data_IF_656872170453
#
_entry.id   IF_656872170453
#
_cell.length_a   1.000
_cell.length_b   1.000
_cell.length_c   1.000
_cell.angle_alpha   90.00
_cell.angle_beta   90.00
_cell.angle_gamma   90.00
#
_symmetry.space_group_name_H-M   'P 1'
#
loop_
_entity.id
_entity.type
_entity.pdbx_description
1 polymer ?
#
# COMPACT_ATOMS: atom_id res chain seq x y z
N UNK A 1 -0.98 41.46 -12.41
CA UNK A 1 -0.30 39.65 -12.14
C UNK A 1 -0.15 39.37 -10.73
N UNK A 2 -0.73 39.62 -9.66
CA UNK A 2 0.39 39.53 -8.55
C UNK A 2 0.87 38.03 -8.29
N UNK A 3 1.82 38.21 -8.39
CA UNK A 3 2.70 36.59 -7.69
C UNK A 3 2.00 35.76 -6.17
N UNK A 4 1.24 35.04 -5.81
CA UNK A 4 1.27 34.41 -4.69
C UNK A 4 1.90 33.38 -4.28
N UNK A 5 2.56 33.32 -3.00
CA UNK A 5 3.36 31.90 -2.44
C UNK A 5 2.63 30.95 -1.53
N UNK A 6 2.85 29.91 -1.37
CA UNK A 6 2.02 29.04 -0.39
C UNK A 6 2.91 28.10 -0.01
N UNK A 7 3.05 27.53 1.59
CA UNK A 7 3.49 26.96 1.64
C UNK A 7 2.99 25.81 2.13
N UNK A 8 3.61 24.37 2.78
CA UNK A 8 2.64 23.29 2.53
C UNK A 8 3.11 23.11 4.01
N UNK A 9 1.77 22.54 4.73
CA UNK A 9 1.76 22.09 6.44
C UNK A 9 1.85 20.90 6.89
N UNK A 10 1.84 20.01 5.58
CA UNK A 10 1.96 18.46 5.72
C UNK A 10 3.64 17.81 5.43
N UNK A 11 3.77 16.49 5.76
CA UNK A 11 5.06 16.21 5.10
C UNK A 11 4.51 16.21 3.66
N UNK A 12 5.73 16.69 2.66
CA UNK A 12 5.43 16.67 1.22
C UNK A 12 5.96 15.27 0.63
N UNK A 13 5.30 14.65 -0.32
CA UNK A 13 5.60 13.77 -1.63
C UNK A 13 6.86 14.26 -2.24
N UNK A 14 7.78 13.25 -2.30
CA UNK A 14 8.93 13.32 -3.00
C UNK A 14 10.35 14.31 -2.66
N UNK A 15 10.05 14.56 -1.15
CA UNK A 15 11.22 15.15 -0.49
C UNK A 15 12.00 13.96 -0.29
N UNK A 16 13.32 13.94 -0.01
CA UNK A 16 14.40 12.73 0.54
C UNK A 16 13.71 12.56 1.83
N UNK A 17 13.47 13.02 2.72
CA UNK A 17 12.93 12.57 3.95
C UNK A 17 11.42 12.30 4.50
N UNK A 18 10.61 12.73 3.67
CA UNK A 18 9.38 12.51 3.68
C UNK A 18 9.38 10.98 4.28
N UNK A 19 9.77 9.88 3.63
CA UNK A 19 10.00 8.41 3.67
C UNK A 19 10.09 8.05 5.02
N UNK A 20 11.63 8.92 5.31
CA UNK A 20 11.87 8.35 6.83
C UNK A 20 10.94 8.80 8.10
N UNK A 21 10.61 10.01 7.54
CA UNK A 21 9.36 10.44 8.78
C UNK A 21 8.38 9.83 8.77
N UNK A 22 7.34 9.21 7.55
CA UNK A 22 6.65 8.69 7.74
C UNK A 22 6.52 7.20 8.18
N UNK A 23 7.90 6.76 8.20
CA UNK A 23 7.97 4.89 8.84
C UNK A 23 8.32 5.54 10.14
N UNK A 24 8.63 6.40 10.72
CA UNK A 24 9.31 7.09 11.78
C UNK A 24 8.13 7.35 12.80
N UNK A 25 6.64 7.39 12.08
CA UNK A 25 5.43 7.88 12.84
C UNK A 25 5.25 6.25 12.52
N UNK A 26 4.98 5.55 11.99
CA UNK A 26 4.12 4.32 12.27
C UNK A 26 5.13 3.41 13.31
N UNK A 27 6.77 3.35 13.36
CA UNK A 27 7.39 2.70 14.17
C UNK A 27 7.31 3.27 15.77
N UNK A 28 6.95 4.72 16.07
CA UNK A 28 6.42 5.33 17.42
C UNK A 28 4.93 4.81 17.53
N UNK A 29 3.92 4.65 16.48
CA UNK A 29 2.51 4.15 17.14
C UNK A 29 2.56 2.69 17.38
N UNK A 30 3.42 1.85 16.62
CA UNK A 30 4.16 0.26 17.26
C UNK A 30 4.28 0.34 18.43
N UNK A 31 5.25 1.22 19.25
CA UNK A 31 5.99 1.26 20.42
C UNK A 31 4.50 1.61 21.30
N UNK A 32 4.13 2.65 21.26
CA UNK A 32 3.05 3.41 21.97
C UNK A 32 1.35 2.16 22.04
N UNK A 33 1.44 1.63 21.15
CA UNK A 33 -0.33 1.04 20.96
C UNK A 33 0.01 -0.29 20.61
N UNK A 34 1.19 -0.72 20.25
CA UNK A 34 1.26 -1.98 19.49
C UNK A 34 1.30 -3.03 20.06
N UNK A 35 1.15 -2.93 21.76
CA UNK A 35 0.91 -4.26 22.22
C UNK A 35 -0.60 -4.55 22.64
N UNK A 36 -1.37 -3.79 22.16
CA UNK A 36 -2.85 -4.02 22.13
C UNK A 36 -3.40 -4.47 21.09
N UNK A 37 -2.30 -4.86 19.80
CA UNK A 37 -2.76 -5.23 18.71
C UNK A 37 -1.37 -6.07 17.85
N UNK A 38 -1.40 -6.94 18.40
CA UNK A 38 0.19 -7.99 18.14
C UNK A 38 0.24 -8.64 16.89
N UNK A 39 -0.44 -8.73 15.95
CA UNK A 39 -0.88 -9.00 14.93
C UNK A 39 -0.18 -7.68 14.12
N UNK A 40 -1.10 -6.51 14.29
CA UNK A 40 -0.59 -5.83 13.64
C UNK A 40 0.44 -5.12 13.70
N UNK A 41 1.12 -4.99 15.03
CA UNK A 41 2.40 -4.45 15.25
C UNK A 41 3.20 -5.27 14.65
N UNK A 42 3.42 -6.41 14.03
CA UNK A 42 4.00 -7.13 13.79
C UNK A 42 4.28 -6.91 12.17
N UNK A 43 3.14 -6.67 11.77
CA UNK A 43 2.88 -6.52 10.49
C UNK A 43 3.09 -4.60 9.78
N UNK A 44 2.82 -4.35 10.55
CA UNK A 44 3.57 -2.62 10.42
C UNK A 44 5.30 -2.51 10.39
N UNK A 45 5.75 -3.59 11.23
CA UNK A 45 7.13 -3.82 11.67
C UNK A 45 7.82 -4.35 10.58
N UNK A 46 7.20 -5.38 9.75
CA UNK A 46 8.17 -6.06 8.77
C UNK A 46 7.64 -5.64 7.50
N UNK A 47 6.52 -5.51 7.36
CA UNK A 47 5.50 -5.73 5.86
C UNK A 47 5.20 -4.08 5.19
N UNK A 48 5.53 -2.99 5.68
CA UNK A 48 5.77 -2.11 5.43
C UNK A 48 6.73 -1.21 4.50
N UNK A 49 6.20 -0.95 3.51
CA UNK A 49 6.70 0.04 2.18
C UNK A 49 6.77 0.92 2.11
N UNK A 50 7.59 2.09 2.46
CA UNK A 50 7.32 3.50 2.10
C UNK A 50 5.81 3.58 2.89
N UNK A 51 4.84 4.27 2.49
CA UNK A 51 3.13 4.24 2.37
C UNK A 51 2.24 3.15 2.10
N UNK A 52 2.64 1.92 1.25
CA UNK A 52 2.09 0.67 0.87
C UNK A 52 2.27 -0.25 2.23
N UNK A 53 1.44 -0.93 2.43
CA UNK A 53 1.79 -2.22 3.80
C UNK A 53 1.22 -3.26 2.47
N UNK A 54 1.87 -4.26 2.69
CA UNK A 54 1.49 -6.22 1.81
C UNK A 54 2.11 -6.43 2.51
N UNK A 55 1.02 -7.74 2.93
CA UNK A 55 1.08 -8.38 4.37
C UNK A 55 -0.03 -10.10 3.92
N UNK A 56 0.31 -10.46 4.85
CA UNK A 56 -0.88 -11.94 4.51
C UNK A 56 -0.46 -12.46 5.36
N UNK A 57 -1.30 -13.76 5.51
CA UNK A 57 -1.78 -14.84 7.11
C UNK A 57 -1.93 -15.88 6.16
N UNK A 58 -2.19 -17.61 6.58
CA UNK A 58 -2.18 -18.62 6.13
C UNK A 58 -3.43 -19.26 5.95
N UNK A 59 -4.18 -18.39 6.35
CA UNK A 59 -5.37 -18.63 6.32
C UNK A 59 -7.15 -17.24 6.69
N UNK A 60 -8.03 -17.75 6.34
CA UNK A 60 -9.00 -16.44 6.37
C UNK A 60 -9.81 -15.71 7.68
N UNK A 61 -9.41 -16.47 8.82
CA UNK A 61 -9.90 -16.04 10.03
C UNK A 61 -8.63 -15.72 10.78
N UNK A 62 -7.54 -15.55 10.61
CA UNK A 62 -6.50 -14.85 11.04
C UNK A 62 -6.14 -13.79 9.80
N UNK A 63 -6.47 -13.28 8.69
CA UNK A 63 -6.57 -12.48 8.16
C UNK A 63 -7.35 -11.34 8.24
N UNK A 64 -8.62 -11.71 9.04
CA UNK A 64 -9.97 -10.96 9.37
C UNK A 64 -9.16 -10.32 10.90
N UNK A 65 -8.93 -10.98 11.28
CA UNK A 65 -8.03 -10.46 13.09
C UNK A 65 -6.97 -9.66 12.62
N UNK A 66 -6.21 -9.84 11.52
CA UNK A 66 -5.28 -9.19 11.39
C UNK A 66 -5.84 -7.50 10.92
N UNK A 67 -6.72 -7.95 9.73
CA UNK A 67 -7.31 -6.87 9.32
C UNK A 67 -8.06 -5.55 10.54
N UNK A 68 -8.46 -5.95 11.51
CA UNK A 68 -9.26 -5.56 12.58
C UNK A 68 -8.30 -5.06 13.45
N UNK A 69 -7.20 -5.45 13.72
CA UNK A 69 -6.54 -5.00 14.19
C UNK A 69 -5.33 -4.04 13.62
N UNK A 70 -5.02 -3.93 12.17
CA UNK A 70 -4.43 -2.92 11.52
C UNK A 70 -5.75 -1.64 11.90
N UNK A 71 -7.13 -2.00 11.42
CA UNK A 71 -7.82 -0.68 11.20
C UNK A 71 -8.01 0.06 12.58
N UNK A 72 -7.36 -0.76 13.85
CA UNK A 72 -7.49 -0.24 15.07
C UNK A 72 -6.72 0.37 15.21
N UNK A 73 -5.27 -0.06 15.41
CA UNK A 73 -3.92 0.54 15.57
C UNK A 73 -4.00 1.65 14.89
N UNK A 74 -4.03 2.14 13.59
CA UNK A 74 -3.57 3.10 12.41
C UNK A 74 -4.71 3.90 13.09
N UNK A 75 -6.22 3.72 13.32
CA UNK A 75 -7.54 4.60 14.08
C UNK A 75 -7.01 5.35 15.24
N UNK A 76 -5.85 4.62 16.32
CA UNK A 76 -5.60 4.96 17.46
C UNK A 76 -4.39 5.98 17.04
N UNK A 77 -3.54 6.02 16.04
CA UNK A 77 -2.50 6.90 15.71
C UNK A 77 -3.32 7.95 14.74
N UNK A 78 -4.58 8.12 14.66
CA UNK A 78 -5.22 9.24 13.90
C UNK A 78 -5.47 8.84 12.51
N UNK A 79 -5.05 7.89 11.73
CA UNK A 79 -4.51 7.42 10.52
C UNK A 79 -5.53 6.51 9.75
N UNK A 80 -6.41 6.32 8.56
CA UNK A 80 -7.05 5.67 8.27
C UNK A 80 -6.50 5.36 6.88
N UNK A 81 -6.57 3.49 6.47
CA UNK A 81 -6.01 2.59 5.75
C UNK A 81 -6.93 2.46 4.51
N UNK A 82 -6.51 2.71 3.46
CA UNK A 82 -7.57 2.76 1.90
C UNK A 82 -7.11 2.23 1.43
N UNK A 83 -7.55 2.10 0.30
CA UNK A 83 -7.63 0.99 -1.32
C UNK A 83 -7.09 -0.39 -0.93
N UNK A 84 -8.16 -0.91 -0.04
CA UNK A 84 -8.00 -2.42 0.22
C UNK A 84 -7.90 -3.22 -1.11
N UNK A 85 -7.15 -4.19 -1.05
CA UNK A 85 -6.13 -5.28 -1.88
C UNK A 85 -6.45 -6.33 -1.34
N UNK A 86 -6.84 -7.57 -1.93
CA UNK A 86 -7.02 -8.96 -2.11
C UNK A 86 -7.62 -10.29 -2.74
N UNK A 87 -6.73 -10.92 -2.46
CA UNK A 87 -6.97 -12.82 -3.29
C UNK A 87 -8.33 -12.97 -2.99
N UNK A 88 -8.97 -12.61 -1.40
CA UNK A 88 -10.15 -13.23 -1.14
C UNK A 88 -10.72 -12.32 -0.87
N UNK A 89 -11.92 -12.29 -1.38
CA UNK A 89 -13.45 -11.70 -1.36
C UNK A 89 -14.10 -11.58 -0.07
N UNK A 90 -13.90 -11.91 0.74
CA UNK A 90 -14.02 -12.70 2.33
C UNK A 90 -13.55 -11.87 2.75
N UNK A 91 -12.70 -10.96 2.97
CA UNK A 91 -11.86 -10.02 3.61
C UNK A 91 -12.08 -8.70 2.76
N UNK A 92 -12.38 -8.95 1.72
CA UNK A 92 -13.26 -7.22 0.68
C UNK A 92 -14.46 -6.76 1.34
N UNK A 93 -15.48 -8.21 1.69
CA UNK A 93 -16.86 -7.86 1.68
C UNK A 93 -17.25 -6.83 3.08
N UNK A 94 -16.08 -7.28 4.35
CA UNK A 94 -16.65 -6.50 5.86
C UNK A 94 -15.90 -5.39 6.10
N UNK A 95 -15.98 -4.28 4.62
CA UNK A 95 -15.04 -3.09 5.09
C UNK A 95 -16.59 -2.04 5.89
N UNK A 96 -16.84 -2.22 6.98
CA UNK A 96 -17.18 -0.62 7.33
C UNK A 96 -16.49 0.61 7.44
N UNK A 97 -15.30 0.29 6.48
CA UNK A 97 -14.63 1.70 6.20
C UNK A 97 -15.28 1.73 5.03
N UNK A 98 -16.32 2.87 4.94
CA UNK A 98 -16.76 3.52 3.72
C UNK A 98 -15.87 4.42 3.04
N UNK A 99 -15.01 3.56 2.01
CA UNK A 99 -14.21 4.07 1.02
C UNK A 99 -14.95 3.62 -0.33
N UNK A 100 -15.68 5.07 -0.80
CA UNK A 100 -16.82 4.50 -1.73
C UNK A 100 -16.66 3.75 -2.98
N UNK A 101 -15.53 2.92 -2.94
CA UNK A 101 -15.00 2.45 -3.96
C UNK A 101 -14.23 1.00 -3.98
N UNK A 102 -15.07 0.26 -2.43
CA UNK A 102 -14.86 -0.99 -2.33
C UNK A 102 -15.72 -1.99 -3.22
N UNK A 103 -15.17 -1.87 -4.17
CA UNK A 103 -15.79 -3.21 -5.37
C UNK A 103 -15.81 -4.80 -4.51
N UNK A 104 -17.05 -4.95 -4.20
CA UNK A 104 -16.68 -6.17 -3.87
C UNK A 104 -16.29 -7.88 -4.72
N UNK A 105 -15.70 -7.33 -6.47
CA UNK A 105 -14.87 -7.96 -6.75
C UNK A 105 -13.36 -7.51 -6.69
N UNK A 106 -13.42 -8.65 -6.64
CA UNK A 106 -11.57 -8.63 -6.94
C UNK A 106 -11.24 -8.37 -8.07
N UNK A 107 -10.66 -7.32 -8.54
CA UNK A 107 -9.78 -6.66 -9.59
C UNK A 107 -9.02 -7.69 -10.10
N UNK A 108 -9.18 -7.82 -11.45
CA UNK A 108 -8.15 -8.61 -12.36
C UNK A 108 -7.03 -8.23 -12.34
N UNK A 109 -6.45 -7.20 -12.39
CA UNK A 109 -5.16 -6.48 -11.78
C UNK A 109 -5.07 -5.24 -11.20
N UNK A 110 -4.41 -4.72 -10.32
CA UNK A 110 -3.98 -3.65 -9.69
C UNK A 110 -2.63 -3.70 -9.68
N UNK A 111 -2.30 -2.47 -9.28
CA UNK A 111 -0.57 -1.82 -9.16
C UNK A 111 -0.22 -2.23 -7.69
N UNK A 112 0.91 -2.90 -7.36
CA UNK A 112 1.44 -3.18 -5.90
C UNK A 112 2.87 -2.64 -5.99
N UNK A 113 3.70 -1.71 -5.31
CA UNK A 113 5.04 -1.41 -5.66
C UNK A 113 5.52 -1.37 -6.88
N UNK A 114 4.95 -1.02 -7.68
CA UNK A 114 5.07 -0.34 -8.94
C UNK A 114 4.66 -1.94 -10.07
N UNK A 115 4.87 -2.77 -9.62
CA UNK A 115 4.14 -4.11 -10.46
C UNK A 115 2.74 -4.15 -10.64
N UNK A 116 2.58 -4.91 -11.94
CA UNK A 116 0.82 -5.28 -11.74
C UNK A 116 0.93 -6.51 -10.89
N UNK A 117 -0.13 -6.55 -10.36
CA UNK A 117 -0.13 -7.77 -9.29
C UNK A 117 -1.96 -7.97 -9.92
N UNK A 118 -2.20 -9.33 -10.32
CA UNK A 118 -2.78 -10.12 -10.37
C UNK A 118 -3.82 -11.05 -8.92
N UNK A 119 -4.74 -10.40 -8.07
CA UNK A 119 -5.17 -10.77 -7.31
C UNK A 119 -5.47 -12.52 -6.74
N UNK A 120 -6.49 -12.35 -8.46
CA UNK A 120 -6.90 -13.82 -8.22
C UNK A 120 -6.23 -15.40 -8.54
N UNK A 121 -4.94 -14.72 -9.02
CA UNK A 121 -3.86 -15.62 -9.20
C UNK A 121 -3.16 -15.51 -8.29
N UNK A 122 -3.11 -14.40 -7.19
CA UNK A 122 -2.13 -13.84 -6.45
C UNK A 122 -0.45 -14.25 -7.12
N UNK A 123 -0.13 -13.11 -8.17
CA UNK A 123 0.77 -13.41 -9.35
C UNK A 123 1.24 -11.81 -9.58
N UNK A 124 2.87 -11.64 -9.52
CA UNK A 124 2.82 -10.41 -9.77
C UNK A 124 2.73 -10.70 -11.72
N UNK A 125 3.26 -9.64 -12.34
CA UNK A 125 2.66 -9.32 -14.06
C UNK A 125 3.73 -8.08 -14.33
N UNK A 126 4.51 -7.87 -15.14
CA UNK A 126 5.05 -6.87 -15.92
C UNK A 126 4.55 -6.93 -17.06
N UNK A 127 4.52 -5.67 -17.17
CA UNK A 127 3.75 -5.08 -19.19
C UNK A 127 4.96 -4.08 -19.71
N UNK A 128 5.54 -5.28 -20.58
CA UNK A 128 6.81 -4.34 -21.50
C UNK A 128 6.35 -4.48 -22.68
N UNK A 129 6.48 -3.37 -23.24
CA UNK A 129 5.61 -2.17 -24.60
C UNK A 129 6.80 -1.83 -25.00
N UNK A 130 7.66 -3.16 -25.74
CA UNK A 130 8.93 -2.58 -26.34
C UNK A 130 8.31 -2.32 -27.66
N UNK A 131 8.52 -1.10 -27.81
CA UNK A 131 8.79 -0.09 -29.18
C UNK A 131 9.89 -0.36 -29.77
N UNK A 132 10.03 -1.53 -30.06
CA UNK A 132 11.66 -2.21 -31.01
C UNK A 132 11.63 -1.81 -32.50
N UNK A 133 12.37 -0.29 -32.84
CA UNK A 133 12.53 -0.40 -33.80
C UNK A 133 13.57 -1.40 -33.99
N UNK A 134 12.98 -2.51 -35.41
CA UNK A 134 13.73 -3.44 -35.74
C UNK A 134 14.71 -3.54 -36.71
N UNK A 135 14.70 -1.67 -37.54
CA UNK A 135 16.35 -1.54 -37.57
C UNK A 135 16.89 -0.93 -36.56
N UNK A 136 17.29 -0.53 -35.77
CA UNK A 136 18.14 0.10 -35.15
C UNK A 136 18.99 -0.78 -33.71
N UNK A 137 20.29 -0.64 -33.59
CA UNK A 137 20.70 -1.59 -32.76
C UNK A 137 20.44 -1.65 -31.41
N UNK A 138 20.17 -2.35 -30.93
CA UNK A 138 19.70 -1.85 -29.71
C UNK A 138 20.49 -1.98 -28.84
N UNK A 139 20.22 -0.25 -27.79
CA UNK A 139 21.23 -0.02 -27.04
C UNK A 139 20.73 0.35 -25.23
N UNK A 140 21.24 0.60 -24.59
CA UNK A 140 20.70 1.03 -23.14
C UNK A 140 19.55 2.07 -23.09
N UNK A 141 19.74 2.99 -24.15
CA UNK A 141 19.66 4.37 -24.33
C UNK A 141 17.75 4.34 -25.11
N UNK A 142 17.77 2.87 -25.74
CA UNK A 142 17.00 2.61 -26.85
C UNK A 142 15.75 1.76 -26.21
N UNK A 143 15.49 1.43 -25.11
CA UNK A 143 14.74 0.44 -24.45
C UNK A 143 13.85 1.21 -22.90
N UNK A 144 14.34 2.72 -22.63
CA UNK A 144 13.99 3.16 -21.46
C UNK A 144 12.47 4.47 -22.36
#
# INVERSE_FOLDING_TARGET
MTIRTYKMNRVVYGTTCATYLAQRVLKQLVMDDGHNYPLAASAVSSDMYMDDLLTGTADIYSAKQLKEQLIALFRGGGMQLHKWSSNCKELLANSEVSDGDVSLKIPDETKALGLSWRPQNDSFAFSVSANVCESCKITKRSVC
#
